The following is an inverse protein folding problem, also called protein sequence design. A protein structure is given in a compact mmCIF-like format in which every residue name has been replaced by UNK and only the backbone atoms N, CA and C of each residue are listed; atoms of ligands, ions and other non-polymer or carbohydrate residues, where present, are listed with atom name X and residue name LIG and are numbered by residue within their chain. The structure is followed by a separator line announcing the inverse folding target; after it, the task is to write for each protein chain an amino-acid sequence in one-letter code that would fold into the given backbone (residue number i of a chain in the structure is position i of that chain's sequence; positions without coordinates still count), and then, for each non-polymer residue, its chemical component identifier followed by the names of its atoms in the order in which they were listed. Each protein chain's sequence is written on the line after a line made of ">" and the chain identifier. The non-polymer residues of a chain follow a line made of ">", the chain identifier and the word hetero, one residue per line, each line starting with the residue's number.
data_IF_881308456502
#
_entry.id   IF_881308456502
#
_cell.length_a   1.000
_cell.length_b   1.000
_cell.length_c   1.000
_cell.angle_alpha   90.00
_cell.angle_beta   90.00
_cell.angle_gamma   90.00
#
_symmetry.space_group_name_H-M   'P 1'
#
loop_
_entity.id
_entity.type
_entity.pdbx_description
1 polymer ?
#
# COMPACT_ATOMS: atom_id res chain seq x y z
N UNK A 1 -6.41 17.16 17.86
CA UNK A 1 -6.10 15.66 17.64
C UNK A 1 -6.15 15.88 15.99
N UNK A 2 -5.10 14.91 15.33
CA UNK A 2 -5.29 14.88 14.04
C UNK A 2 -5.97 13.81 13.52
N UNK A 3 -6.89 13.98 12.32
CA UNK A 3 -8.05 12.88 11.89
C UNK A 3 -7.86 12.49 10.23
N UNK A 4 -8.18 11.15 9.78
CA UNK A 4 -7.96 11.13 8.32
C UNK A 4 -6.48 11.31 8.05
N UNK A 5 -6.41 11.53 6.75
CA UNK A 5 -5.07 12.01 6.10
C UNK A 5 -3.58 12.46 7.21
N UNK A 6 -4.34 13.82 7.92
CA UNK A 6 -2.73 14.24 8.81
C UNK A 6 -2.31 13.30 9.93
N UNK A 7 -3.19 12.19 10.35
CA UNK A 7 -2.86 10.81 11.32
C UNK A 7 -2.40 9.81 10.70
N UNK A 8 -1.72 9.85 9.17
CA UNK A 8 -1.55 8.84 8.89
C UNK A 8 0.07 9.65 8.50
N UNK A 9 1.12 8.52 8.73
CA UNK A 9 2.46 8.62 8.63
C UNK A 9 3.13 7.68 7.28
N UNK A 10 4.20 7.88 7.02
CA UNK A 10 4.79 7.57 5.46
C UNK A 10 5.67 6.98 5.48
N UNK A 11 5.86 5.95 4.85
CA UNK A 11 7.43 4.58 5.05
C UNK A 11 7.41 4.34 3.27
N UNK A 12 8.82 4.50 3.15
CA UNK A 12 8.96 3.98 1.79
C UNK A 12 10.65 3.85 1.75
N UNK A 13 10.72 2.49 0.90
CA UNK A 13 12.56 1.68 1.18
C UNK A 13 12.63 1.33 -0.05
N UNK A 14 13.97 0.62 0.06
CA UNK A 14 14.50 0.31 -1.86
C UNK A 14 14.45 1.61 -2.78
N UNK A 15 14.04 1.20 -3.91
CA UNK A 15 13.83 2.32 -4.74
C UNK A 15 12.79 3.79 -4.69
N UNK A 16 12.17 3.42 -3.34
CA UNK A 16 10.85 4.29 -2.91
C UNK A 16 9.96 4.37 -4.12
N UNK A 17 9.74 3.13 -4.75
CA UNK A 17 8.29 3.65 -5.62
C UNK A 17 7.35 3.53 -4.69
N UNK A 18 7.14 2.51 -3.83
CA UNK A 18 6.06 2.51 -2.91
C UNK A 18 5.93 3.65 -2.06
N UNK A 19 5.10 4.43 -1.87
CA UNK A 19 4.57 5.16 -0.68
C UNK A 19 3.60 4.62 0.47
N UNK A 20 4.08 3.56 1.30
CA UNK A 20 3.29 3.18 2.03
C UNK A 20 2.69 4.40 3.20
N UNK A 21 1.42 4.00 3.49
CA UNK A 21 0.70 5.13 4.46
C UNK A 21 -0.14 4.33 5.44
N UNK A 22 0.49 4.52 6.53
CA UNK A 22 0.05 4.04 8.05
C UNK A 22 -0.61 4.32 9.04
N UNK A 23 -0.97 4.50 9.63
CA UNK A 23 -1.34 5.64 11.17
C UNK A 23 -0.70 5.25 11.85
N UNK A 24 -0.01 6.29 12.57
CA UNK A 24 1.24 6.75 13.40
C UNK A 24 0.71 6.44 14.55
N UNK A 25 -0.05 6.14 15.50
CA UNK A 25 -0.41 5.92 16.45
C UNK A 25 -0.89 4.21 16.80
N UNK A 26 -1.00 3.63 15.98
CA UNK A 26 -0.74 2.35 16.09
C UNK A 26 -0.66 0.87 15.05
N UNK A 27 -0.15 1.80 14.19
CA UNK A 27 0.79 0.65 12.92
C UNK A 27 -0.08 0.10 11.94
N UNK A 28 -1.18 0.76 11.84
CA UNK A 28 -1.96 -0.28 11.04
C UNK A 28 -1.99 0.27 9.51
N UNK A 29 -1.52 -0.62 8.35
CA UNK A 29 -1.01 0.05 7.35
C UNK A 29 -2.71 -0.03 6.68
N UNK A 30 -2.76 1.36 5.99
CA UNK A 30 -3.92 1.52 5.77
C UNK A 30 -3.93 1.61 3.90
N UNK A 31 -3.08 1.80 3.10
CA UNK A 31 -2.94 1.58 1.71
C UNK A 31 -1.30 2.04 1.35
N UNK A 32 -1.11 1.68 -0.28
CA UNK A 32 0.21 2.43 -0.53
C UNK A 32 -0.07 3.17 -1.91
N UNK A 33 1.17 3.56 -2.40
CA UNK A 33 0.97 4.30 -3.66
C UNK A 33 2.23 4.02 -4.11
N UNK A 34 2.37 3.39 -5.30
CA UNK A 34 3.67 2.81 -6.28
C UNK A 34 3.89 4.15 -7.22
N UNK A 35 3.61 5.32 -7.29
CA UNK A 35 4.13 6.53 -7.57
C UNK A 35 4.47 6.83 -8.83
N UNK A 36 3.75 5.91 -9.53
CA UNK A 36 3.67 5.61 -11.02
C UNK A 36 4.71 6.73 -11.79
N UNK A 37 3.52 7.11 -11.74
CA UNK A 37 3.89 8.75 -12.56
C UNK A 37 5.11 9.65 -12.32
N UNK A 38 5.49 9.67 -11.07
CA UNK A 38 6.90 10.20 -10.71
C UNK A 38 8.00 9.40 -10.57
N UNK A 39 8.49 8.00 -11.63
CA UNK A 39 8.92 7.30 -11.95
C UNK A 39 8.91 7.18 -13.70
N UNK A 40 8.38 7.88 -14.01
CA UNK A 40 7.76 7.68 -15.78
C UNK A 40 7.37 6.66 -16.12
N UNK A 41 6.90 5.95 -15.62
CA UNK A 41 5.68 5.11 -15.82
C UNK A 41 4.37 5.29 -16.25
N UNK A 42 3.58 5.04 -17.84
CA UNK A 42 2.65 4.99 -18.00
C UNK A 42 1.31 4.05 -16.40
N UNK A 43 0.08 4.91 -16.69
CA UNK A 43 -1.03 4.33 -16.20
C UNK A 43 -1.02 2.60 -16.67
N UNK A 44 -1.75 1.67 -15.55
CA UNK A 44 -2.75 2.11 -14.78
C UNK A 44 -2.23 3.47 -13.54
N UNK A 45 -3.07 3.85 -12.75
CA UNK A 45 -2.95 5.09 -11.29
C UNK A 45 -3.61 3.39 -10.60
N UNK A 46 -2.60 3.35 -9.87
CA UNK A 46 -2.91 2.08 -8.62
C UNK A 46 -3.19 2.55 -6.94
N UNK A 47 -3.79 1.92 -6.46
CA UNK A 47 -3.46 2.36 -5.08
C UNK A 47 -3.89 0.99 -4.36
N UNK A 48 -3.15 0.76 -3.75
CA UNK A 48 -3.29 -0.86 -2.88
C UNK A 48 -3.17 -0.55 -1.58
N UNK A 49 -4.66 -1.29 -1.20
CA UNK A 49 -5.62 -0.99 -0.14
C UNK A 49 -5.61 -2.25 0.92
N UNK A 50 -5.67 -1.49 2.25
CA UNK A 50 -5.47 -3.15 2.92
C UNK A 50 -6.92 -2.90 3.39
N UNK A 51 -7.75 -3.95 2.64
CA UNK A 51 -9.04 -4.70 2.64
C UNK A 51 -9.83 -4.53 3.83
N UNK A 52 -8.96 -5.12 5.25
CA UNK A 52 -9.37 -5.35 6.18
C UNK A 52 -9.82 -3.95 6.64
N UNK A 53 -9.35 -2.74 6.47
CA UNK A 53 -9.97 -1.74 7.00
C UNK A 53 -11.07 -1.25 6.42
N UNK A 54 -11.97 -2.19 5.41
CA UNK A 54 -13.19 -1.55 5.24
C UNK A 54 -14.43 -2.21 6.27
N UNK A 55 -14.84 -1.55 6.26
CA UNK A 55 -16.27 -2.08 7.35
C UNK A 55 -16.87 -3.36 6.42
N UNK A 56 -17.34 -4.41 7.46
CA UNK A 56 -18.17 -5.68 7.04
C UNK A 56 -17.40 -6.43 5.79
N UNK A 57 -16.20 -6.01 5.63
CA UNK A 57 -15.23 -7.63 4.85
C UNK A 57 -15.26 -8.42 5.09
N UNK A 58 -15.20 -9.36 4.58
CA UNK A 58 -15.48 -11.05 4.89
C UNK A 58 -14.72 -11.83 4.67
N UNK A 59 -13.27 -11.46 5.33
CA UNK A 59 -11.54 -11.77 5.17
C UNK A 59 -11.21 -13.42 4.17
N UNK A 60 -12.63 -14.42 5.09
CA UNK A 60 -12.31 -15.64 4.94
C UNK A 60 -13.24 -15.82 3.15
N UNK A 61 -14.37 -15.04 3.31
CA UNK A 61 -15.54 -15.47 2.09
C UNK A 61 -14.06 -14.74 0.44
N UNK A 62 -12.65 -13.99 1.16
CA UNK A 62 -11.95 -13.54 -0.47
C UNK A 62 -11.40 -14.58 -1.03
N UNK A 63 -10.95 -14.58 -2.35
CA UNK A 63 -10.30 -15.19 -3.16
C UNK A 63 -9.48 -14.95 -3.12
N UNK A 64 -7.93 -15.29 -2.58
CA UNK A 64 -6.87 -14.77 -2.22
C UNK A 64 -5.72 -15.48 -3.14
N UNK A 65 -5.43 -15.06 -4.30
CA UNK A 65 -4.13 -15.60 -4.81
C UNK A 65 -2.66 -15.22 -4.02
N UNK A 66 -2.07 -15.89 -4.05
CA UNK A 66 -1.05 -15.52 -3.53
C UNK A 66 0.31 -15.07 -4.38
N UNK A 67 0.73 -14.14 -4.56
CA UNK A 67 0.97 -13.10 -5.94
C UNK A 67 2.68 -13.52 -5.39
N UNK A 68 3.97 -14.18 -5.87
CA UNK A 68 5.10 -14.02 -5.75
C UNK A 68 5.88 -13.03 -5.81
N UNK A 69 6.10 -12.20 -5.49
CA UNK A 69 7.37 -10.77 -6.39
C UNK A 69 8.44 -11.39 -6.55
N UNK A 70 8.74 -11.99 -7.97
CA UNK A 70 9.97 -12.72 -7.78
C UNK A 70 10.80 -11.39 -8.09
N UNK A 71 11.58 -10.84 -7.74
CA UNK A 71 12.42 -9.80 -7.54
C UNK A 71 13.30 -10.14 -8.97
N UNK A 72 13.57 -10.27 -10.44
CA UNK A 72 14.47 -10.42 -11.29
C UNK A 72 15.98 -9.97 -10.15
N UNK A 73 16.63 -11.14 -10.27
CA UNK A 73 17.98 -10.88 -9.40
C UNK A 73 18.97 -9.22 -9.44
N UNK A 74 19.23 -9.48 -8.32
CA UNK A 74 20.61 -9.07 -8.39
C UNK A 74 21.63 -9.72 -9.04
N UNK A 75 21.58 -9.62 -10.59
CA UNK A 75 22.59 -9.65 -11.46
C UNK A 75 23.87 -8.94 -11.38
#
# INVERSE_FOLDING_TARGET
>A
MKSGEEALESYSFGVKRNLHKFYGQCGSSVFFDPRMEEFGDAPPDLLGVNVRMFQGVKVEELDVVHVEDRHPSRA
#
